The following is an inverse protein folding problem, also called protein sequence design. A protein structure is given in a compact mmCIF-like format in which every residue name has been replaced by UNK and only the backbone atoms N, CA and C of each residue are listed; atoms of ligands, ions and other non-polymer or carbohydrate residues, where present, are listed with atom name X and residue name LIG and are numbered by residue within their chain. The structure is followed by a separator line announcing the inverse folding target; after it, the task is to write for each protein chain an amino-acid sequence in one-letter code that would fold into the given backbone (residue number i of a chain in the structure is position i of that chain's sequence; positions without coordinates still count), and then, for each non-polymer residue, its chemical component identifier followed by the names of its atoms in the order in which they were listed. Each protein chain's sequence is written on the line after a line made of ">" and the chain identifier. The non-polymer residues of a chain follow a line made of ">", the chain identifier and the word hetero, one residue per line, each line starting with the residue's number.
data_IF_890796380278
#
_entry.id   IF_890796380278
#
_cell.length_a   1.000
_cell.length_b   1.000
_cell.length_c   1.000
_cell.angle_alpha   90.00
_cell.angle_beta   90.00
_cell.angle_gamma   90.00
#
_symmetry.space_group_name_H-M   'P 1'
#
loop_
_entity.id
_entity.type
_entity.pdbx_description
1 polymer ?
#
# COMPACT_ATOMS: atom_id res chain seq x y z
N UNK A 1 -16.14 -20.04 -20.29
CA UNK A 1 -15.37 -18.99 -19.87
C UNK A 1 -15.01 -18.22 -20.93
N UNK A 2 -14.83 -17.31 -20.53
CA UNK A 2 -14.01 -15.64 -21.40
C UNK A 2 -12.59 -15.51 -20.71
N UNK A 3 -11.64 -14.82 -21.52
CA UNK A 3 -10.28 -14.21 -20.79
C UNK A 3 -10.85 -12.99 -20.79
N UNK A 4 -9.69 -12.46 -19.68
CA UNK A 4 -10.21 -11.19 -19.27
C UNK A 4 -8.85 -10.50 -18.30
N UNK A 5 -8.21 -9.56 -19.24
CA UNK A 5 -7.44 -8.39 -19.05
C UNK A 5 -7.94 -7.42 -17.60
N UNK A 6 -7.53 -7.54 -16.38
CA UNK A 6 -7.72 -6.40 -15.72
C UNK A 6 -6.78 -5.66 -15.06
N UNK A 7 -6.76 -4.63 -15.05
CA UNK A 7 -5.78 -3.68 -14.97
C UNK A 7 -6.61 -2.55 -14.15
N UNK A 8 -5.43 -2.33 -12.43
CA UNK A 8 -5.61 -1.20 -11.51
C UNK A 8 -4.70 -0.58 -10.99
N UNK A 9 -4.89 0.69 -10.77
CA UNK A 9 -4.14 1.61 -9.91
C UNK A 9 -4.98 1.84 -8.89
N UNK A 10 -3.65 1.50 -7.97
CA UNK A 10 -3.85 1.75 -6.02
C UNK A 10 -2.86 3.35 -6.04
N UNK A 11 -3.83 3.85 -4.96
CA UNK A 11 -3.44 5.21 -4.53
C UNK A 11 -1.88 4.96 -4.00
N UNK A 12 -1.01 5.76 -3.90
CA UNK A 12 0.47 5.45 -3.56
C UNK A 12 0.64 5.37 -2.57
N UNK A 13 -0.03 6.14 -1.31
CA UNK A 13 0.30 5.64 0.06
C UNK A 13 -0.30 4.54 0.60
N UNK A 14 -0.98 3.93 -0.39
CA UNK A 14 -1.77 2.13 0.24
C UNK A 14 -0.74 1.12 -1.26
N UNK A 15 0.24 2.00 -1.59
CA UNK A 15 1.08 0.71 -2.36
C UNK A 15 1.53 -0.57 -2.17
N UNK A 16 1.75 -0.70 -0.38
CA UNK A 16 2.31 -1.94 0.31
C UNK A 16 0.66 -3.03 0.20
N UNK A 17 -0.36 -2.40 -0.02
CA UNK A 17 -1.76 -3.23 -0.01
C UNK A 17 -1.54 -4.03 -1.29
N UNK A 18 -0.72 -3.74 -2.45
CA UNK A 18 -1.07 -3.80 -4.03
C UNK A 18 -1.19 -5.54 -3.66
N UNK A 19 -0.10 -6.53 -3.36
CA UNK A 19 -0.44 -7.59 -3.32
C UNK A 19 -1.81 -8.00 -2.65
N UNK A 20 -2.04 -7.99 -1.54
CA UNK A 20 -3.49 -8.27 -0.28
C UNK A 20 -4.67 -8.14 -1.80
N UNK A 21 -4.33 -6.56 -2.22
CA UNK A 21 -5.75 -6.91 -3.13
C UNK A 21 -5.68 -8.15 -4.44
N UNK A 22 -4.30 -7.81 -5.10
CA UNK A 22 -3.80 -8.82 -6.17
C UNK A 22 -4.58 -10.15 -5.63
N UNK A 23 -4.22 -10.85 -4.22
CA UNK A 23 -4.64 -11.93 -4.05
C UNK A 23 -5.85 -12.31 -3.91
N UNK A 24 -6.71 -11.04 -3.52
CA UNK A 24 -7.87 -11.25 -3.56
C UNK A 24 -8.71 -11.42 -4.35
N UNK A 25 -8.42 -10.78 -5.20
CA UNK A 25 -9.02 -10.81 -6.83
C UNK A 25 -8.44 -12.13 -7.39
N UNK A 26 -7.65 -12.96 -7.30
CA UNK A 26 -7.04 -13.74 -7.79
C UNK A 26 -7.87 -15.25 -7.18
N UNK A 27 -8.30 -14.71 -5.82
CA UNK A 27 -9.07 -15.79 -4.77
C UNK A 27 -10.45 -15.92 -5.32
N UNK A 28 -11.40 -14.68 -5.31
CA UNK A 28 -12.60 -14.37 -6.48
C UNK A 28 -12.21 -15.59 -7.47
N UNK A 29 -11.62 -15.13 -8.41
CA UNK A 29 -11.03 -15.74 -9.70
C UNK A 29 -11.44 -17.76 -9.30
N UNK A 30 -10.71 -18.13 -8.95
CA UNK A 30 -10.29 -19.20 -8.57
C UNK A 30 -11.48 -20.18 -7.26
N UNK A 31 -12.06 -19.33 -6.76
CA UNK A 31 -13.55 -19.44 -5.72
C UNK A 31 -14.47 -19.73 -6.82
N UNK A 32 -14.83 -19.52 -8.01
CA UNK A 32 -15.45 -19.33 -9.30
C UNK A 32 -15.01 -20.24 -10.28
N UNK A 33 -13.80 -20.87 -9.83
CA UNK A 33 -13.89 -21.89 -11.04
C UNK A 33 -12.66 -21.79 -11.60
N UNK A 34 -12.26 -20.32 -11.99
CA UNK A 34 -11.97 -19.93 -13.16
C UNK A 34 -10.70 -20.10 -12.61
N UNK A 35 -9.39 -19.22 -14.08
CA UNK A 35 -7.73 -19.86 -13.74
C UNK A 35 -7.06 -18.43 -13.92
N UNK A 36 -6.24 -17.93 -13.11
CA UNK A 36 -5.52 -17.11 -12.89
C UNK A 36 -4.05 -17.39 -13.97
N UNK A 37 -3.91 -17.09 -14.94
CA UNK A 37 -3.03 -16.91 -15.89
C UNK A 37 -2.02 -16.26 -15.83
N UNK A 38 -1.69 -14.77 -15.21
CA UNK A 38 -0.92 -13.81 -15.10
C UNK A 38 -1.18 -13.08 -14.28
N UNK A 39 0.01 -12.57 -12.68
CA UNK A 39 -0.21 -11.72 -12.17
C UNK A 39 0.78 -10.64 -11.60
N UNK A 40 1.01 -9.38 -11.90
CA UNK A 40 1.74 -8.71 -12.02
C UNK A 40 1.35 -7.55 -10.56
N UNK A 41 2.58 -7.50 -10.32
CA UNK A 41 2.77 -6.08 -9.32
C UNK A 41 3.76 -5.20 -9.79
N UNK A 42 3.41 -4.28 -10.71
CA UNK A 42 4.05 -3.57 -11.67
C UNK A 42 4.77 -1.98 -10.73
N UNK A 43 4.41 -2.00 -9.76
CA UNK A 43 4.69 -1.42 -8.55
C UNK A 43 4.69 0.05 -9.14
N UNK A 44 5.24 1.13 -8.25
CA UNK A 44 4.77 2.82 -8.54
C UNK A 44 5.49 3.41 -9.91
N UNK A 45 4.32 3.85 -10.57
CA UNK A 45 5.21 4.72 -11.62
C UNK A 45 4.09 6.42 -11.80
N UNK A 46 4.29 7.04 -12.20
CA UNK A 46 4.06 8.30 -12.79
C UNK A 46 3.00 7.97 -13.98
N UNK A 47 2.19 8.74 -13.52
CA UNK A 47 0.65 8.95 -14.67
C UNK A 47 1.01 10.13 -15.41
N UNK A 48 0.34 9.68 -16.57
CA UNK A 48 0.42 10.59 -17.99
C UNK A 48 -0.17 11.75 -17.59
N UNK A 49 -1.50 11.89 -15.98
CA UNK A 49 -2.27 13.04 -16.41
C UNK A 49 -2.76 12.75 -14.36
N UNK A 50 -2.73 13.63 -13.52
CA UNK A 50 -2.93 12.91 -12.32
C UNK A 50 -4.33 12.40 -12.05
N UNK A 51 -4.45 12.20 -11.43
CA UNK A 51 -6.11 11.44 -10.94
C UNK A 51 -6.31 11.03 -9.30
N UNK A 52 -7.32 12.30 -9.62
CA UNK A 52 -7.61 12.34 -7.68
C UNK A 52 -6.24 12.95 -7.06
N UNK A 53 -5.82 13.99 -7.36
CA UNK A 53 -5.10 14.84 -7.25
C UNK A 53 -3.52 13.95 -7.08
N UNK A 54 -3.52 13.44 -7.58
CA UNK A 54 -2.02 11.83 -7.46
C UNK A 54 -1.49 12.03 -8.74
N UNK A 55 0.10 12.13 -8.86
CA UNK A 55 0.82 12.26 -9.76
C UNK A 55 0.88 10.43 -10.47
N UNK A 56 1.02 9.76 -9.11
CA UNK A 56 1.56 8.28 -8.97
C UNK A 56 0.83 7.43 -8.47
N UNK A 57 0.73 6.18 -9.10
CA UNK A 57 -0.19 5.19 -8.76
C UNK A 57 0.82 4.04 -8.76
N UNK A 58 0.28 2.43 -7.80
CA UNK A 58 0.87 1.51 -8.14
C UNK A 58 -0.16 0.66 -9.40
N UNK A 59 0.76 -0.18 -10.06
CA UNK A 59 0.22 -0.21 -11.41
C UNK A 59 0.30 -1.99 -10.89
N UNK A 60 -1.09 -2.41 -10.97
CA UNK A 60 -1.53 -4.02 -10.93
C UNK A 60 -2.30 -4.86 -12.18
N UNK A 61 -1.72 -5.72 -12.44
CA UNK A 61 -2.30 -6.38 -13.69
C UNK A 61 -2.70 -7.78 -13.58
N UNK A 62 -3.76 -8.01 -13.46
CA UNK A 62 -4.41 -9.77 -13.86
C UNK A 62 -4.74 -10.14 -15.06
N UNK A 63 -4.39 -11.72 -15.98
CA UNK A 63 -4.89 -11.89 -16.74
C UNK A 63 -5.65 -13.48 -16.12
N UNK A 64 -6.95 -13.62 -16.76
CA UNK A 64 -7.84 -14.09 -16.14
C UNK A 64 -8.94 -14.87 -16.65
N UNK A 65 -8.99 -16.22 -16.57
CA UNK A 65 -10.20 -17.13 -17.67
C UNK A 65 -11.34 -17.48 -16.66
N UNK A 66 -12.39 -16.86 -16.54
CA UNK A 66 -13.19 -16.96 -15.58
C UNK A 66 -14.85 -16.71 -16.43
N UNK A 67 -15.85 -17.28 -15.45
CA UNK A 67 -17.54 -16.15 -15.45
C UNK A 67 -17.77 -15.04 -15.75
N UNK A 68 -18.89 -14.38 -16.18
CA UNK A 68 -19.08 -12.74 -16.39
C UNK A 68 -19.50 -12.43 -14.84
N UNK A 69 -19.68 -13.64 -13.78
CA UNK A 69 -20.47 -13.00 -12.89
C UNK A 69 -19.12 -12.93 -12.32
N UNK A 70 -18.22 -13.45 -11.96
CA UNK A 70 -16.98 -12.92 -10.90
C UNK A 70 -16.35 -11.69 -11.54
N UNK A 71 -16.15 -11.65 -12.50
CA UNK A 71 -15.68 -9.86 -13.05
C UNK A 71 -16.83 -8.99 -12.82
N UNK A 72 -18.16 -9.19 -12.67
CA UNK A 72 -18.81 -8.18 -11.67
C UNK A 72 -18.59 -8.03 -10.86
N UNK A 73 -18.56 -9.64 -9.63
CA UNK A 73 -18.23 -8.86 -8.33
C UNK A 73 -16.63 -8.00 -8.30
N UNK A 74 -15.84 -8.68 -8.99
CA UNK A 74 -14.27 -7.89 -8.96
C UNK A 74 -14.71 -6.54 -9.16
N UNK A 75 -15.36 -5.92 -10.32
CA UNK A 75 -16.18 -4.99 -10.63
C UNK A 75 -16.75 -3.97 -9.49
N UNK A 76 -17.55 -5.02 -9.00
CA UNK A 76 -18.42 -3.97 -7.53
C UNK A 76 -17.16 -3.74 -6.15
N UNK A 77 -15.97 -4.84 -6.29
CA UNK A 77 -15.47 -4.53 -5.33
C UNK A 77 -14.11 -3.89 -5.36
N UNK A 78 -14.15 -2.75 -6.48
CA UNK A 78 -12.90 -1.67 -7.21
C UNK A 78 -14.18 -0.48 -6.84
N UNK A 79 -15.47 -0.54 -6.81
CA UNK A 79 -16.56 0.51 -6.48
C UNK A 79 -16.21 1.15 -4.89
N UNK A 80 -16.26 0.27 -3.94
CA UNK A 80 -16.31 -0.10 -2.76
C UNK A 80 -14.36 -0.42 -1.84
N UNK A 81 -13.92 -0.25 -3.05
CA UNK A 81 -12.33 -0.47 -2.25
C UNK A 81 -11.86 1.43 -2.46
N UNK A 82 -11.59 1.98 -1.45
CA UNK A 82 -10.93 3.60 -1.79
C UNK A 82 -9.35 3.39 -2.05
N UNK A 83 -8.97 2.02 -1.77
CA UNK A 83 -7.60 1.67 -2.25
C UNK A 83 -7.82 2.61 -3.90
N UNK A 84 -8.34 1.83 -4.27
CA UNK A 84 -8.17 1.71 -5.80
C UNK A 84 -8.72 3.29 -6.69
N UNK A 85 -7.98 3.80 -7.27
CA UNK A 85 -8.25 4.98 -7.91
C UNK A 85 -8.76 5.30 -9.26
N UNK A 86 -8.44 4.09 -10.01
CA UNK A 86 -8.91 3.46 -11.19
C UNK A 86 -8.88 2.06 -11.79
N UNK A 87 -9.28 1.68 -12.32
CA UNK A 87 -9.57 0.19 -13.36
C UNK A 87 -10.12 0.11 -14.37
N UNK A 88 -9.29 -1.32 -15.12
CA UNK A 88 -9.72 -1.22 -16.53
C UNK A 88 -10.16 -2.68 -16.70
N UNK A 89 -11.51 -3.49 -17.17
CA UNK A 89 -11.67 -4.46 -17.66
C UNK A 89 -11.68 -4.74 -19.36
N UNK A 90 -10.74 -4.98 -19.50
CA UNK A 90 -10.87 -5.96 -21.17
C UNK A 90 -10.78 -7.01 -21.39
N UNK A 91 -11.70 -7.11 -22.16
CA UNK A 91 -11.86 -8.88 -22.62
C UNK A 91 -10.90 -9.07 -23.61
N UNK A 92 -10.45 -10.48 -23.89
CA UNK A 92 -9.44 -10.99 -24.49
C UNK A 92 -9.99 -12.52 -25.40
N UNK A 93 -9.46 -12.16 -26.71
CA UNK A 93 -9.52 -13.72 -26.82
C UNK A 93 -8.70 -14.69 -26.61
N UNK A 94 -7.44 -14.39 -26.42
CA UNK A 94 -6.54 -15.26 -25.52
C UNK A 94 -6.09 -15.30 -24.12
N UNK A 95 -5.26 -15.98 -23.64
CA UNK A 95 -4.93 -16.52 -22.31
C UNK A 95 -3.40 -16.31 -22.56
N UNK A 96 -3.00 -14.80 -21.91
CA UNK A 96 -1.83 -14.18 -22.18
C UNK A 96 -1.06 -14.50 -20.44
N UNK A 97 -0.06 -15.42 -20.96
CA UNK A 97 0.93 -15.73 -19.73
C UNK A 97 2.11 -14.87 -19.26
N UNK A 98 2.70 -14.20 -20.88
CA UNK A 98 4.08 -13.49 -20.97
C UNK A 98 3.76 -11.89 -20.37
N UNK A 99 4.83 -11.51 -19.60
CA UNK A 99 5.01 -10.46 -18.89
C UNK A 99 4.45 -9.16 -19.68
N UNK A 100 3.94 -8.25 -19.13
CA UNK A 100 3.71 -6.87 -19.66
C UNK A 100 4.61 -5.98 -19.88
N UNK A 101 4.51 -5.57 -21.35
CA UNK A 101 5.05 -4.28 -21.64
C UNK A 101 5.71 -3.49 -20.67
N UNK A 102 4.79 -3.26 -19.53
CA UNK A 102 5.09 -2.48 -18.68
C UNK A 102 6.00 -2.89 -17.42
N UNK A 103 5.76 -3.90 -17.13
CA UNK A 103 6.60 -4.95 -16.67
C UNK A 103 8.01 -4.92 -17.04
N UNK A 104 8.53 -5.00 -18.06
CA UNK A 104 9.92 -5.34 -18.67
C UNK A 104 10.10 -4.03 -18.59
N UNK A 105 9.54 -2.85 -19.13
CA UNK A 105 10.01 -1.52 -18.73
C UNK A 105 10.38 -0.90 -17.48
N UNK A 106 9.99 -1.93 -16.73
CA UNK A 106 10.61 -1.43 -14.99
C UNK A 106 11.36 -2.15 -14.41
N UNK A 107 11.46 -3.53 -15.30
CA UNK A 107 13.13 -4.04 -15.11
C UNK A 107 14.59 -3.42 -15.71
N UNK A 108 13.92 -3.10 -17.08
CA UNK A 108 15.27 -2.25 -17.79
C UNK A 108 15.23 -1.00 -16.88
N UNK A 109 14.64 -0.17 -16.61
CA UNK A 109 15.02 0.94 -15.76
C UNK A 109 15.38 0.67 -14.63
N UNK A 110 14.75 -0.61 -13.75
CA UNK A 110 15.65 -0.74 -12.73
C UNK A 110 17.23 -1.47 -12.60
N UNK A 111 17.60 -1.75 -13.97
CA UNK A 111 18.84 -1.83 -14.31
C UNK A 111 20.00 -0.98 -14.69
N UNK A 112 19.28 -0.39 -15.35
CA UNK A 112 19.95 1.67 -15.52
C UNK A 112 20.34 2.00 -14.10
N UNK A 113 19.26 2.10 -12.99
CA UNK A 113 19.65 2.73 -11.39
C UNK A 113 20.34 1.62 -10.81
N UNK A 114 21.95 1.58 -10.77
CA UNK A 114 21.91 1.10 -9.97
C UNK A 114 21.80 1.26 -8.43
N UNK A 115 21.37 0.38 -7.56
CA UNK A 115 20.84 0.61 -6.43
C UNK A 115 22.32 1.53 -5.41
N UNK A 116 22.41 2.98 -4.96
CA UNK A 116 23.07 3.58 -4.41
C UNK A 116 22.77 3.69 -3.32
N UNK A 117 23.40 3.09 -2.52
CA UNK A 117 23.60 3.00 -1.26
C UNK A 117 22.35 3.69 0.06
N UNK A 118 21.64 2.90 0.56
CA UNK A 118 21.42 3.31 1.68
C UNK A 118 22.30 2.65 2.83
N UNK A 119 23.43 2.51 2.70
CA UNK A 119 24.42 2.16 3.59
C UNK A 119 25.35 2.79 4.19
N UNK A 120 25.25 4.11 4.50
CA UNK A 120 26.05 5.48 4.59
C UNK A 120 25.02 6.43 5.55
N UNK A 121 23.71 6.04 6.45
CA UNK A 121 23.38 6.54 7.24
C UNK A 121 23.30 6.15 8.95
N UNK A 122 24.17 5.11 9.12
CA UNK A 122 24.46 4.93 10.33
C UNK A 122 25.99 4.85 10.48
N UNK A 123 26.89 6.46 10.89
CA UNK A 123 28.00 6.29 11.63
C UNK A 123 28.26 7.56 11.39
N UNK A 124 27.28 8.99 12.24
CA UNK A 124 27.84 10.26 13.02
C UNK A 124 28.23 9.73 14.12
N UNK A 125 29.30 9.75 14.77
CA UNK A 125 29.59 9.35 16.14
C UNK A 125 29.31 11.12 16.75
N UNK A 126 28.20 10.68 17.82
CA UNK A 126 28.34 11.92 19.02
C UNK A 126 29.61 12.32 19.70
N UNK A 127 29.20 13.67 19.48
CA UNK A 127 30.30 14.50 20.32
C UNK A 127 30.24 14.20 21.78
N UNK A 128 31.47 14.01 22.63
CA UNK A 128 31.84 13.93 24.22
C UNK A 128 31.73 15.25 24.46
N UNK A 129 31.13 16.19 25.01
CA UNK A 129 31.81 17.62 25.79
C UNK A 129 31.04 16.80 27.08
N UNK A 130 32.72 17.89 27.58
CA UNK A 130 33.00 17.81 28.80
C UNK A 130 32.62 18.12 29.72
N UNK A 131 32.93 17.62 31.54
CA UNK A 131 32.16 17.93 32.44
C UNK A 131 32.74 19.63 33.10
N UNK A 132 31.97 20.43 33.53
CA UNK A 132 32.51 21.20 34.98
C UNK A 132 30.98 21.37 35.60
N UNK A 133 31.97 20.95 37.17
CA UNK A 133 31.75 21.30 38.07
C UNK A 133 31.01 22.41 38.77
N UNK A 134 30.15 23.03 39.27
CA UNK A 134 30.21 23.70 40.55
C UNK A 134 28.36 23.88 41.17
N UNK A 135 28.03 23.41 42.48
CA UNK A 135 28.15 23.53 43.43
C UNK A 135 27.04 23.94 44.06
N UNK A 136 26.30 23.38 44.94
CA UNK A 136 25.44 24.06 46.59
C UNK A 136 24.49 24.98 45.69
N UNK A 137 23.13 25.06 46.54
CA UNK A 137 22.15 25.38 47.89
C UNK A 137 20.71 24.86 47.68
N UNK A 138 20.77 23.56 48.46
CA UNK A 138 19.80 23.63 49.55
C UNK A 138 18.20 24.88 49.57
N UNK A 139 17.31 23.75 49.95
CA UNK A 139 15.97 23.86 51.08
C UNK A 139 14.74 24.30 50.26
N UNK A 140 14.39 23.13 51.52
CA UNK A 140 12.62 23.14 51.76
C UNK A 140 11.72 23.04 51.31
N UNK A 141 10.76 22.37 51.11
CA UNK A 141 9.92 21.80 51.97
C UNK A 141 8.59 22.88 52.03
N UNK A 142 7.08 21.94 51.25
CA UNK A 142 6.19 21.39 52.38
C UNK A 142 5.01 21.21 51.36
N UNK A 143 4.53 19.93 51.73
CA UNK A 143 3.05 19.31 51.65
C UNK A 143 1.96 20.41 51.32
N UNK A 144 0.93 19.75 50.80
CA UNK A 144 -0.12 18.62 51.50
C UNK A 144 -0.70 18.05 50.45
N UNK A 145 -0.84 16.57 50.24
CA UNK A 145 -2.90 16.30 49.71
C UNK A 145 -3.72 16.94 50.99
N UNK A 146 -4.95 15.82 50.75
CA UNK A 146 -5.88 15.84 49.58
C UNK A 146 -7.26 16.21 50.21
N UNK A 147 -8.70 16.09 49.09
CA UNK A 147 -9.55 15.85 49.46
C UNK A 147 -10.52 15.91 48.25
N UNK A 148 -11.53 14.00 48.74
CA UNK A 148 -12.29 13.22 48.19
C UNK A 148 -13.47 13.88 48.09
N UNK A 149 -14.63 13.97 47.26
CA UNK A 149 -15.74 13.58 47.02
C UNK A 149 -16.49 13.38 45.90
N UNK A 150 -17.03 12.49 46.02
CA UNK A 150 -18.12 11.55 45.74
C UNK A 150 -19.32 12.55 45.86
N UNK A 151 -20.08 11.11 45.07
CA UNK A 151 -21.69 11.16 44.91
C UNK A 151 -22.22 11.98 43.74
N UNK A 152 -23.27 11.62 43.12
CA UNK A 152 -24.14 10.65 43.47
C UNK A 152 -25.14 10.62 41.90
N UNK A 153 -25.16 9.38 41.29
CA UNK A 153 -26.75 9.47 39.91
C UNK A 153 -27.91 9.56 40.70
N UNK A 154 -29.27 9.93 40.41
CA UNK A 154 -29.73 9.32 39.66
C UNK A 154 -31.17 9.57 38.77
N UNK A 155 -31.38 9.17 37.74
CA UNK A 155 -32.96 8.90 37.31
C UNK A 155 -33.86 10.09 37.02
N UNK A 156 -34.28 10.39 35.49
CA UNK A 156 -35.12 9.79 35.00
C UNK A 156 -35.19 9.48 33.36
#
# INVERSE_FOLDING_TARGET
>A
MKHYEIVFLVHPDQSDQTQSVLNKFSSIVTESGGKVHRLENIGRRKLAYPIHDQFKASYALLNVECKKEAISEIQSSFKFNDSIIRSLVLSKNKAEADLSALSRQTEEDESEYPKENNEKRESEPKPLSAETKGEETSVKESTEEPVKGKSESPTE
#
